data_IF_199521378684
#
_entry.id   IF_199521378684
#
_cell.length_a   1.000
_cell.length_b   1.000
_cell.length_c   1.000
_cell.angle_alpha   90.00
_cell.angle_beta   90.00
_cell.angle_gamma   90.00
#
_symmetry.space_group_name_H-M   'P 1'
#
loop_
_entity.id
_entity.type
_entity.pdbx_description
1 polymer ?
#
# COMPACT_ATOMS: atom_id res chain seq x y z
N UNK A 1 -21.74 -19.15 -47.25
CA UNK A 1 -22.00 -18.09 -47.32
C UNK A 1 -21.50 -17.65 -46.01
N UNK A 2 -22.50 -18.51 -44.83
CA UNK A 2 -22.70 -17.79 -43.71
C UNK A 2 -21.10 -18.09 -42.55
N UNK A 3 -20.85 -18.92 -42.57
CA UNK A 3 -19.42 -19.07 -41.77
C UNK A 3 -18.27 -18.20 -42.42
N UNK A 4 -18.32 -16.99 -43.63
CA UNK A 4 -17.27 -16.20 -43.97
C UNK A 4 -17.83 -15.03 -42.67
N UNK A 5 -19.11 -14.42 -42.41
CA UNK A 5 -19.20 -13.74 -41.39
C UNK A 5 -18.56 -14.24 -40.03
N UNK A 6 -18.82 -14.96 -39.41
CA UNK A 6 -18.40 -15.30 -38.35
C UNK A 6 -16.85 -15.25 -37.89
N UNK A 7 -16.32 -15.52 -38.70
CA UNK A 7 -14.76 -15.54 -38.55
C UNK A 7 -14.69 -13.80 -39.04
N UNK A 8 -15.16 -13.32 -39.73
CA UNK A 8 -15.09 -11.60 -40.01
C UNK A 8 -15.05 -11.24 -39.02
N UNK A 9 -16.57 -11.00 -38.13
CA UNK A 9 -16.36 -10.62 -37.09
C UNK A 9 -15.78 -11.43 -35.53
N UNK A 10 -15.22 -12.26 -35.93
CA UNK A 10 -14.18 -13.13 -34.74
C UNK A 10 -13.02 -12.27 -34.55
N UNK A 11 -12.68 -11.93 -35.99
CA UNK A 11 -11.09 -11.36 -35.62
C UNK A 11 -11.60 -9.52 -35.62
N UNK A 12 -12.55 -8.78 -35.98
CA UNK A 12 -12.59 -7.72 -35.29
C UNK A 12 -12.45 -7.40 -34.20
N UNK A 13 -13.32 -8.31 -33.17
CA UNK A 13 -12.99 -8.14 -31.83
C UNK A 13 -11.44 -8.04 -31.08
N UNK A 14 -10.86 -8.77 -31.86
CA UNK A 14 -9.53 -8.95 -31.42
C UNK A 14 -8.42 -7.97 -31.83
N UNK A 15 -9.00 -6.66 -32.38
CA UNK A 15 -8.30 -5.99 -32.61
C UNK A 15 -8.41 -4.29 -31.67
N UNK A 16 -8.98 -4.50 -30.98
CA UNK A 16 -9.44 -3.62 -30.02
C UNK A 16 -8.01 -3.12 -29.14
N UNK A 17 -7.94 -1.97 -29.17
CA UNK A 17 -6.04 -1.82 -28.66
C UNK A 17 -6.70 -1.34 -27.40
N UNK A 18 -5.93 -2.40 -26.38
CA UNK A 18 -6.16 -2.44 -25.27
C UNK A 18 -5.75 -0.78 -24.79
N UNK A 19 -6.60 0.04 -24.03
CA UNK A 19 -6.60 1.80 -23.71
C UNK A 19 -5.72 1.56 -23.02
N UNK A 20 -4.39 2.44 -23.02
CA UNK A 20 -3.57 2.22 -21.54
C UNK A 20 -4.32 3.06 -20.56
N UNK A 21 -4.37 1.83 -19.56
CA UNK A 21 -4.92 2.32 -18.53
C UNK A 21 -3.82 4.03 -17.90
N UNK A 22 -4.24 4.48 -17.88
CA UNK A 22 -3.31 5.73 -17.29
C UNK A 22 -3.24 5.73 -16.27
N UNK A 23 -1.94 5.01 -15.36
CA UNK A 23 -1.71 4.57 -14.13
C UNK A 23 -2.12 6.17 -12.88
N UNK A 24 -2.49 6.01 -11.81
CA UNK A 24 -2.30 7.16 -11.15
C UNK A 24 -1.13 7.27 -10.44
N UNK A 25 -0.66 8.59 -10.08
CA UNK A 25 1.35 8.65 -9.80
C UNK A 25 1.40 7.95 -8.22
N UNK A 26 -0.08 7.43 -7.25
CA UNK A 26 0.24 6.99 -6.55
C UNK A 26 0.67 5.35 -6.79
N UNK A 27 0.04 4.69 -7.61
CA UNK A 27 0.59 3.29 -8.60
C UNK A 27 1.51 3.36 -8.96
N UNK A 28 1.84 4.44 -9.42
CA UNK A 28 3.20 4.64 -10.18
C UNK A 28 4.32 4.66 -8.77
N UNK A 29 4.06 5.42 -7.73
CA UNK A 29 4.92 5.46 -6.46
C UNK A 29 5.24 3.60 -6.08
N UNK A 30 3.98 3.53 -5.74
CA UNK A 30 4.34 2.02 -5.63
C UNK A 30 4.98 1.05 -6.22
N UNK A 31 4.87 1.02 -7.68
CA UNK A 31 5.53 0.07 -8.42
C UNK A 31 6.88 0.41 -8.31
N UNK A 32 6.89 2.01 -7.96
CA UNK A 32 9.05 2.07 -7.62
C UNK A 32 9.14 1.56 -7.09
N UNK A 33 8.14 2.06 -5.54
CA UNK A 33 8.81 1.30 -3.96
C UNK A 33 9.35 -0.10 -4.34
N UNK A 34 8.54 -1.06 -5.27
CA UNK A 34 8.61 -2.59 -5.64
C UNK A 34 10.31 -2.59 -5.93
N UNK A 35 9.62 -1.79 -7.38
CA UNK A 35 11.18 -1.88 -8.51
C UNK A 35 12.60 -1.64 -7.60
N UNK A 36 12.46 -0.81 -6.37
CA UNK A 36 13.36 -0.39 -5.59
C UNK A 36 13.84 -1.57 -4.37
N UNK A 37 12.80 -2.23 -4.14
CA UNK A 37 12.68 -3.58 -3.01
C UNK A 37 13.65 -4.76 -4.12
N UNK A 38 13.21 -4.59 -5.27
CA UNK A 38 13.54 -6.05 -5.50
C UNK A 38 15.15 -5.60 -6.02
N UNK A 39 15.60 -4.19 -5.84
CA UNK A 39 16.97 -4.11 -6.81
C UNK A 39 17.52 -4.43 -5.19
N UNK A 40 17.51 -3.97 -4.24
CA UNK A 40 17.97 -3.57 -2.80
C UNK A 40 18.50 -5.52 -2.24
N UNK A 41 17.01 -5.91 -2.73
CA UNK A 41 17.49 -8.04 -2.31
C UNK A 41 18.61 -8.03 -3.25
N UNK A 42 18.13 -8.32 -4.57
CA UNK A 42 19.52 -8.69 -5.58
C UNK A 42 20.73 -8.37 -5.27
N UNK A 43 20.96 -6.95 -4.29
CA UNK A 43 22.28 -6.34 -4.11
C UNK A 43 22.87 -7.28 -2.53
N UNK A 44 21.86 -6.97 -1.96
CA UNK A 44 21.69 -7.66 -0.76
C UNK A 44 22.43 -9.40 -0.89
N UNK A 45 21.69 -10.60 -1.65
CA UNK A 45 22.21 -11.74 -2.34
C UNK A 45 23.54 -11.63 -2.89
N UNK A 46 24.31 -10.68 -3.84
CA UNK A 46 25.29 -10.66 -4.40
C UNK A 46 26.54 -10.00 -2.86
N UNK A 47 26.20 -9.32 -1.72
CA UNK A 47 26.99 -8.64 -1.19
C UNK A 47 26.96 -8.98 0.19
N UNK A 48 26.62 -10.77 0.44
CA UNK A 48 26.66 -11.12 1.82
C UNK A 48 25.59 -10.60 2.51
N UNK A 49 24.78 -10.52 2.43
CA UNK A 49 23.21 -9.95 3.23
C UNK A 49 23.65 -8.78 3.47
N UNK A 50 24.43 -7.70 3.13
CA UNK A 50 24.62 -6.36 3.02
C UNK A 50 23.83 -5.50 1.94
N UNK A 51 22.90 -4.52 2.70
CA UNK A 51 22.57 -3.47 2.04
C UNK A 51 23.37 -2.64 1.42
N UNK A 52 23.47 -1.45 0.33
CA UNK A 52 24.03 -0.34 -0.21
C UNK A 52 23.94 0.71 0.98
N UNK A 53 24.72 1.66 0.98
CA UNK A 53 25.03 2.83 2.14
C UNK A 53 23.83 3.26 1.15
N UNK A 54 24.23 3.79 -0.11
CA UNK A 54 23.20 4.69 -1.01
C UNK A 54 22.36 4.12 -2.29
N UNK A 55 21.52 4.62 -2.32
CA UNK A 55 20.42 3.88 -3.18
C UNK A 55 20.85 3.91 -4.78
N UNK A 56 22.12 4.91 -4.97
CA UNK A 56 22.88 5.14 -6.20
C UNK A 56 23.96 4.12 -6.49
N UNK A 57 24.25 3.45 -5.41
CA UNK A 57 24.96 1.53 -5.58
C UNK A 57 24.01 0.58 -6.19
N UNK A 58 23.11 1.18 -6.56
CA UNK A 58 22.03 0.09 -7.20
C UNK A 58 22.03 0.66 -8.67
N UNK A 59 22.65 1.48 -9.50
CA UNK A 59 23.03 1.75 -10.61
C UNK A 59 24.30 1.76 -10.81
N UNK A 60 24.91 1.22 -12.21
CA UNK A 60 23.88 0.84 -13.23
C UNK A 60 23.12 -0.93 -13.50
N UNK A 61 24.21 -1.48 -12.41
CA UNK A 61 24.23 -3.17 -12.23
C UNK A 61 22.29 -3.46 -12.00
N UNK A 62 21.65 -2.86 -11.35
CA UNK A 62 20.41 -3.40 -10.33
C UNK A 62 19.15 -2.78 -11.03
N UNK A 63 19.87 -1.98 -11.31
CA UNK A 63 18.61 -0.81 -12.29
C UNK A 63 19.72 0.47 -13.09
N UNK A 64 18.74 0.59 -14.31
CA UNK A 64 19.10 1.45 -15.27
C UNK A 64 18.87 2.81 -14.59
N UNK A 65 18.51 3.50 -13.59
CA UNK A 65 18.49 4.64 -13.43
C UNK A 65 17.42 4.61 -11.72
N UNK A 66 17.83 5.78 -11.36
CA UNK A 66 16.99 5.54 -10.01
C UNK A 66 16.00 6.09 -10.13
N UNK A 67 14.42 5.58 -9.74
CA UNK A 67 13.16 6.19 -10.31
C UNK A 67 12.51 7.50 -9.28
N UNK A 68 11.85 8.11 -10.05
CA UNK A 68 11.49 9.12 -9.07
C UNK A 68 9.95 9.65 -8.62
N UNK A 69 9.62 9.97 -7.80
CA UNK A 69 8.52 9.47 -7.09
C UNK A 69 7.68 11.27 -8.38
N UNK A 70 6.51 10.27 -8.66
CA UNK A 70 5.70 10.88 -9.91
C UNK A 70 5.00 12.14 -9.36
N UNK A 71 4.74 12.05 -8.04
CA UNK A 71 4.28 13.13 -7.53
C UNK A 71 5.17 14.51 -7.20
N UNK A 72 6.57 14.56 -7.80
CA UNK A 72 7.19 15.45 -7.30
C UNK A 72 7.99 15.53 -5.67
N UNK A 73 8.86 15.56 -5.80
CA UNK A 73 9.88 15.44 -4.34
C UNK A 73 10.89 14.87 -4.84
N UNK A 74 12.15 15.06 -3.59
CA UNK A 74 13.10 14.27 -3.34
C UNK A 74 13.19 12.75 -3.12
N UNK A 75 14.19 12.04 -3.67
CA UNK A 75 14.50 10.84 -3.98
C UNK A 75 14.12 10.09 -3.05
N UNK A 76 13.85 8.57 -3.18
CA UNK A 76 13.08 7.51 -1.76
C UNK A 76 14.21 7.89 -0.89
N UNK A 77 14.08 7.54 0.26
CA UNK A 77 14.76 7.70 1.46
C UNK A 77 14.86 6.03 2.11
N UNK A 78 16.77 5.89 2.22
CA UNK A 78 16.32 3.74 2.80
C UNK A 78 17.00 4.64 4.43
N UNK A 79 16.44 3.60 5.23
CA UNK A 79 17.36 3.91 6.36
C UNK A 79 17.61 2.12 6.42
N UNK A 80 18.98 2.21 7.05
CA UNK A 80 18.91 0.56 7.43
C UNK A 80 19.82 0.20 8.95
N UNK A 81 19.54 -0.57 9.74
CA UNK A 81 19.93 -0.51 10.99
C UNK A 81 21.33 -1.78 10.49
N UNK A 82 22.78 -1.31 10.87
CA UNK A 82 23.58 -2.24 10.93
C UNK A 82 23.99 -2.84 12.11
N UNK A 83 22.80 -2.69 13.02
CA UNK A 83 22.72 -3.02 15.21
C UNK A 83 22.16 -4.56 14.84
N UNK A 84 21.15 -4.43 13.88
CA UNK A 84 20.58 -5.92 13.51
C UNK A 84 21.24 -6.69 12.68
N UNK A 85 21.49 -8.09 13.31
CA UNK A 85 21.94 -9.50 12.28
C UNK A 85 20.81 -10.16 12.64
N UNK A 86 20.30 -10.61 10.87
CA UNK A 86 20.82 -9.97 9.47
C UNK A 86 20.26 -8.36 9.46
N UNK A 87 21.22 -7.71 8.40
CA UNK A 87 20.93 -5.80 8.42
C UNK A 87 19.48 -5.89 7.68
N UNK A 88 18.97 -4.91 8.88
CA UNK A 88 17.35 -4.82 8.12
C UNK A 88 17.39 -3.35 7.44
N UNK A 89 16.55 -3.74 6.11
CA UNK A 89 16.37 -2.24 5.46
C UNK A 89 15.06 -1.28 4.99
N UNK A 90 14.57 0.21 5.46
CA UNK A 90 13.44 0.42 5.68
C UNK A 90 13.36 1.41 4.16
N UNK A 91 12.54 1.40 3.03
CA UNK A 91 12.12 2.40 2.18
C UNK A 91 11.28 3.15 2.64
N UNK A 92 11.25 4.37 1.79
CA UNK A 92 10.20 5.41 2.09
C UNK A 92 10.12 6.16 1.18
N UNK A 93 8.95 6.39 1.17
CA UNK A 93 8.95 7.77 -0.16
C UNK A 93 8.74 8.89 0.54
N UNK A 94 9.65 10.33 0.68
CA UNK A 94 9.97 11.37 1.29
C UNK A 94 8.78 12.50 0.97
N UNK A 95 7.94 12.22 -0.10
CA UNK A 95 7.17 13.29 -0.52
C UNK A 95 6.51 13.69 0.52
N UNK A 96 5.51 14.63 1.03
CA UNK A 96 4.74 14.92 2.33
C UNK A 96 3.45 14.59 1.61
N UNK A 97 2.97 14.84 0.54
CA UNK A 97 1.63 14.28 -0.01
C UNK A 97 1.33 12.82 -0.16
N UNK A 98 1.78 11.60 -0.01
CA UNK A 98 1.93 10.76 0.18
C UNK A 98 0.94 10.43 1.34
N UNK A 99 -0.42 10.35 1.73
CA UNK A 99 -0.98 9.60 2.22
C UNK A 99 -0.54 8.41 2.14
N UNK A 100 0.42 7.91 2.88
CA UNK A 100 1.10 6.76 3.04
C UNK A 100 0.30 5.64 3.52
N UNK A 101 -1.08 5.04 2.76
CA UNK A 101 -1.42 3.58 3.35
C UNK A 101 -0.36 2.47 3.53
N UNK A 102 -0.91 2.12 4.39
CA UNK A 102 -0.40 0.48 4.69
C UNK A 102 -0.47 0.32 3.69
N UNK A 103 0.38 -0.55 2.33
CA UNK A 103 1.34 -0.55 2.51
C UNK A 103 2.53 -0.10 2.18
N UNK A 104 2.67 1.18 2.29
CA UNK A 104 3.46 2.14 1.05
C UNK A 104 4.68 2.47 2.07
N UNK A 105 5.69 1.85 2.95
CA UNK A 105 6.37 1.41 3.31
C UNK A 105 7.02 -0.01 3.56
N UNK A 106 8.00 -0.70 3.01
CA UNK A 106 8.72 -2.11 3.28
C UNK A 106 9.83 -2.89 3.16
N UNK A 107 9.58 -3.48 4.15
CA UNK A 107 11.11 -3.65 5.75
C UNK A 107 11.63 -5.13 4.46
N UNK A 108 13.05 -4.84 4.36
CA UNK A 108 13.88 -5.86 4.16
C UNK A 108 14.60 -6.72 5.06
N UNK A 109 14.59 -7.78 5.16
CA UNK A 109 15.93 -8.75 6.23
C UNK A 109 16.04 -9.12 4.48
N UNK A 110 18.08 -8.64 5.28
CA UNK A 110 18.79 -9.35 4.20
C UNK A 110 18.86 -10.72 4.15
N UNK A 111 18.43 -11.75 5.28
CA UNK A 111 18.48 -13.32 4.99
C UNK A 111 17.53 -13.66 4.63
N UNK A 112 16.23 -12.76 4.91
CA UNK A 112 14.68 -13.32 4.50
C UNK A 112 13.93 -12.85 2.99
N UNK A 113 14.48 -11.81 2.87
CA UNK A 113 14.16 -11.31 1.55
C UNK A 113 12.98 -9.89 1.47
N UNK A 114 12.23 -9.91 0.84
CA UNK A 114 10.71 -8.91 1.06
C UNK A 114 10.05 -9.80 2.09
N UNK A 115 10.56 -8.90 3.28
CA UNK A 115 9.51 -9.38 4.52
C UNK A 115 8.32 -8.40 4.34
N UNK A 116 7.42 -8.98 3.39
CA UNK A 116 6.02 -8.39 4.02
C UNK A 116 5.54 -7.96 5.02
N UNK A 117 5.07 -6.29 5.69
CA UNK A 117 5.50 -6.53 7.27
C UNK A 117 4.14 -7.42 7.85
N UNK A 118 3.81 -8.25 7.10
CA UNK A 118 1.89 -8.71 7.31
C UNK A 118 2.34 -10.17 7.02
N UNK A 119 3.45 -11.16 7.80
CA UNK A 119 3.74 -12.28 7.14
C UNK A 119 3.51 -13.45 8.29
N UNK A 120 3.09 -12.98 9.89
CA UNK A 120 2.83 -13.85 10.68
C UNK A 120 1.51 -13.98 11.35
N UNK A 121 1.03 -15.20 11.47
CA UNK A 121 -0.23 -16.21 12.06
C UNK A 121 -0.92 -14.98 13.66
N UNK A 122 0.29 -14.13 14.26
CA UNK A 122 -0.32 -13.55 15.40
C UNK A 122 -0.86 -12.03 14.96
N UNK A 123 -2.16 -12.27 15.92
CA UNK A 123 -3.41 -11.52 15.77
C UNK A 123 -2.06 -10.00 16.13
N UNK A 124 -2.45 -9.08 15.28
CA UNK A 124 -1.69 -7.78 15.75
C UNK A 124 -2.29 -7.05 16.57
N UNK A 125 -3.49 -7.20 16.75
CA UNK A 125 -4.03 -6.60 18.01
C UNK A 125 -3.30 -7.09 19.21
N UNK A 126 -2.52 -7.85 19.43
CA UNK A 126 -1.65 -8.30 20.56
C UNK A 126 -0.29 -7.13 20.53
N UNK A 127 0.16 -6.32 19.81
CA UNK A 127 1.72 -5.37 19.66
C UNK A 127 0.82 -4.07 20.01
N UNK A 128 -0.62 -4.07 19.13
CA UNK A 128 -1.23 -2.59 19.41
C UNK A 128 -1.78 -2.17 20.90
N UNK A 129 -1.96 -3.41 21.68
CA UNK A 129 -2.38 -2.43 22.98
C UNK A 129 -0.92 -1.72 23.22
N UNK A 130 0.15 -3.15 23.52
CA UNK A 130 1.26 -2.14 23.51
C UNK A 130 1.96 -0.85 23.34
N UNK A 131 2.05 -0.81 21.99
CA UNK A 131 2.25 0.52 21.59
C UNK A 131 1.32 1.66 21.68
N UNK A 132 -0.09 1.75 21.70
CA UNK A 132 -0.97 2.14 22.41
C UNK A 132 -0.81 2.94 23.74
N UNK A 133 -0.28 1.67 24.80
CA UNK A 133 0.17 2.32 26.32
C UNK A 133 1.38 3.02 26.09
N UNK A 134 1.98 2.49 25.00
CA UNK A 134 3.48 3.15 24.94
C UNK A 134 3.34 4.72 24.72
N UNK A 135 2.18 5.45 24.00
CA UNK A 135 2.08 6.46 22.98
C UNK A 135 1.63 6.93 24.23
N UNK A 136 0.59 6.64 24.95
CA UNK A 136 -0.31 7.21 26.53
C UNK A 136 1.27 7.96 27.86
N UNK A 137 2.03 6.90 28.02
CA UNK A 137 3.14 7.54 28.24
C UNK A 137 3.83 8.28 28.38
N UNK A 138 4.16 8.23 26.82
CA UNK A 138 5.46 9.32 26.07
C UNK A 138 4.65 10.44 26.33
N UNK A 139 3.45 10.46 25.71
CA UNK A 139 2.36 11.77 25.72
C UNK A 139 2.30 12.02 27.45
N UNK A 140 2.79 11.57 28.46
CA UNK A 140 2.58 11.94 29.74
C UNK A 140 3.20 12.58 30.08
N UNK A 141 4.90 11.62 29.48
CA UNK A 141 6.16 12.22 29.86
C UNK A 141 6.19 13.77 29.01
N UNK A 142 5.95 13.77 27.63
CA UNK A 142 6.33 15.17 27.35
C UNK A 142 5.39 16.32 27.54
N UNK A 143 4.15 16.16 28.58
CA UNK A 143 3.61 16.78 29.04
C UNK A 143 4.16 17.71 29.95
N UNK A 144 4.79 17.49 30.84
CA UNK A 144 5.49 17.09 32.22
C UNK A 144 7.21 18.10 31.63
N UNK A 145 8.16 18.00 30.51
CA UNK A 145 9.07 17.93 30.28
C UNK A 145 8.83 18.94 28.71
N UNK A 146 7.53 19.40 28.23
CA UNK A 146 7.34 20.55 27.04
C UNK A 146 8.61 19.25 25.87
N UNK A 147 8.93 17.94 25.61
CA UNK A 147 9.93 17.13 25.19
C UNK A 147 9.54 16.02 25.28
N UNK A 148 9.35 14.85 23.94
CA UNK A 148 9.51 13.57 24.27
C UNK A 148 10.70 13.02 24.63
N UNK A 149 10.82 12.23 25.37
CA UNK A 149 12.36 11.54 26.25
C UNK A 149 12.97 11.01 24.76
N UNK A 150 14.81 10.93 25.38
CA UNK A 150 15.92 10.64 23.92
C UNK A 150 15.70 9.12 24.28
N UNK A 151 15.36 8.31 25.83
CA UNK A 151 14.95 7.14 26.00
C UNK A 151 14.03 6.96 26.96
N UNK A 152 13.05 5.30 27.03
CA UNK A 152 11.74 5.26 27.61
C UNK A 152 12.95 4.46 28.25
N UNK A 153 12.64 4.39 29.68
CA UNK A 153 12.69 3.65 30.97
C UNK A 153 11.74 3.35 31.53
N UNK A 154 11.37 2.20 31.92
CA UNK A 154 11.99 0.52 31.69
C UNK A 154 12.05 0.61 30.04
N UNK A 155 13.05 0.27 29.25
CA UNK A 155 12.48 -0.38 28.04
C UNK A 155 11.04 -1.29 27.95
N UNK A 156 10.26 -1.01 26.96
CA UNK A 156 8.95 -0.87 26.91
C UNK A 156 8.99 -2.34 25.86
N UNK A 157 8.13 -3.49 26.37
CA UNK A 157 8.43 -4.88 25.87
C UNK A 157 6.99 -4.52 24.76
N UNK A 158 6.81 -5.03 24.07
CA UNK A 158 5.42 -5.68 23.25
C UNK A 158 5.12 -6.96 23.58
N UNK A 159 3.62 -7.03 23.41
CA UNK A 159 3.04 -7.88 23.96
C UNK A 159 3.51 -9.68 23.16
N UNK A 160 4.49 -9.25 21.85
CA UNK A 160 5.02 -10.12 21.25
C UNK A 160 6.31 -10.73 22.49
N UNK A 161 6.88 -10.48 22.91
CA UNK A 161 8.41 -10.36 23.67
C UNK A 161 9.50 -9.71 23.09
N UNK A 162 9.17 -8.45 22.31
CA UNK A 162 10.39 -8.05 21.29
C UNK A 162 10.42 -6.54 22.17
N UNK A 163 11.12 -5.91 22.19
CA UNK A 163 11.36 -4.73 22.79
C UNK A 163 10.97 -3.77 21.69
N UNK A 164 10.14 -2.43 22.16
CA UNK A 164 9.57 -1.44 21.67
C UNK A 164 10.67 -0.52 21.15
N UNK A 165 11.17 -0.40 19.49
CA UNK A 165 12.03 0.33 19.47
C UNK A 165 11.59 1.86 19.73
N UNK A 166 12.24 2.67 19.96
CA UNK A 166 11.80 3.99 19.93
C UNK A 166 13.13 5.48 19.55
N UNK A 167 12.79 6.09 18.73
CA UNK A 167 13.62 7.12 18.77
C UNK A 167 13.17 8.51 18.81
N UNK A 168 13.62 9.28 19.51
CA UNK A 168 12.88 10.82 19.51
C UNK A 168 13.59 11.31 18.09
N UNK A 169 12.88 12.14 17.51
CA UNK A 169 13.29 13.00 16.06
C UNK A 169 13.27 14.61 16.41
N UNK A 170 13.90 15.50 15.80
CA UNK A 170 13.37 17.07 15.91
C UNK A 170 13.71 17.79 17.51
N UNK A 171 14.88 16.92 17.61
CA UNK A 171 15.22 17.55 19.35
C UNK A 171 14.26 17.38 20.18
N UNK A 172 13.32 16.31 19.93
CA UNK A 172 12.42 15.25 21.23
C UNK A 172 11.15 16.53 20.66
N UNK A 173 10.40 16.98 19.55
CA UNK A 173 9.44 17.44 18.91
C UNK A 173 8.42 16.46 18.95
N UNK A 174 8.52 15.58 18.05
CA UNK A 174 8.44 14.16 17.53
C UNK A 174 9.10 12.92 17.99
N UNK A 175 8.38 12.22 17.87
CA UNK A 175 8.99 10.67 17.85
C UNK A 175 8.58 9.82 16.92
N UNK A 176 9.46 8.18 16.87
CA UNK A 176 9.12 7.42 16.06
C UNK A 176 9.19 6.07 17.26
N UNK A 177 7.94 5.26 16.64
CA UNK A 177 7.99 4.26 17.80
C UNK A 177 7.07 2.87 16.79
N UNK A 178 8.22 1.69 17.18
CA UNK A 178 7.68 0.56 16.60
C UNK A 178 8.00 -0.69 16.66
N UNK A 179 7.90 -1.71 17.19
CA UNK A 179 8.13 -3.09 17.42
C UNK A 179 8.02 -4.18 16.33
N UNK A 180 9.54 -4.37 16.31
CA UNK A 180 10.05 -4.75 15.32
C UNK A 180 9.73 -6.40 14.75
N UNK A 181 9.26 -7.05 16.11
CA UNK A 181 7.93 -7.85 16.12
C UNK A 181 6.65 -8.26 15.46
N UNK A 182 6.42 -6.95 15.70
CA UNK A 182 4.72 -6.59 14.97
C UNK A 182 5.33 -6.08 13.50
N UNK A 183 6.43 -5.66 12.96
CA UNK A 183 7.00 -5.31 11.06
C UNK A 183 6.22 -6.99 11.14
N UNK A 184 6.48 -8.10 11.62
CA UNK A 184 5.51 -9.72 11.66
C UNK A 184 4.11 -9.39 11.18
N UNK A 185 3.29 -8.69 12.29
CA UNK A 185 1.75 -8.90 12.05
C UNK A 185 0.90 -8.31 11.05
N UNK A 186 0.39 -9.08 10.49
CA UNK A 186 -0.43 -8.68 9.22
C UNK A 186 -1.86 -8.04 9.67
N UNK A 187 -2.10 -6.95 9.98
CA UNK A 187 -2.58 -6.51 9.81
C UNK A 187 -2.38 -4.20 9.59
N UNK A 188 -2.75 -4.13 8.26
CA UNK A 188 -3.60 -2.62 8.16
C UNK A 188 -3.44 -1.73 9.35
N UNK A 189 -2.45 -1.58 10.06
CA UNK A 189 -2.37 -0.28 11.12
C UNK A 189 -0.63 0.29 10.73
N UNK A 190 -0.53 1.51 10.57
CA UNK A 190 -0.11 1.88 9.94
C UNK A 190 1.33 1.94 11.42
N UNK A 191 2.55 2.95 10.71
CA UNK A 191 3.69 2.62 11.71
C UNK A 191 3.16 4.25 12.42
N UNK A 192 2.58 4.25 13.69
CA UNK A 192 2.25 5.78 14.55
C UNK A 192 3.37 6.27 14.24
N UNK A 193 3.62 7.16 12.93
CA UNK A 193 4.31 8.04 12.92
C UNK A 193 3.70 9.41 13.26
N UNK A 194 3.57 9.73 14.74
CA UNK A 194 2.80 11.15 15.09
C UNK A 194 3.67 12.53 14.93
N UNK A 195 3.55 12.73 13.14
CA UNK A 195 3.31 13.79 12.71
C UNK A 195 2.17 14.79 13.23
N UNK A 196 1.98 14.63 14.78
CA UNK A 196 0.42 14.91 15.49
C UNK A 196 1.00 16.75 14.97
N UNK A 197 0.31 17.47 13.92
CA UNK A 197 0.11 19.30 14.03
C UNK A 197 -0.77 19.25 15.24
N UNK A 198 -0.94 20.54 15.89
CA UNK A 198 -1.61 21.29 16.83
C UNK A 198 -2.86 20.88 17.05
N UNK A 199 -3.78 19.37 16.28
CA UNK A 199 -5.00 18.77 16.29
C UNK A 199 -5.74 17.79 16.84
N UNK A 200 -4.84 16.80 17.85
CA UNK A 200 -4.95 15.81 18.65
C UNK A 200 -6.06 14.32 17.70
N UNK A 201 -5.58 13.71 18.27
CA UNK A 201 -6.62 11.78 17.67
C UNK A 201 -7.76 12.47 17.56
N UNK A 202 -7.53 11.57 16.28
CA UNK A 202 -8.96 11.01 15.85
C UNK A 202 -8.92 9.47 15.26
N UNK A 203 -9.38 7.97 15.21
CA UNK A 203 -9.50 7.31 15.21
C UNK A 203 -11.01 6.70 14.94
N UNK A 204 -11.45 7.76 14.16
CA UNK A 204 -12.62 7.77 13.07
C UNK A 204 -12.66 7.05 12.14
N UNK A 205 -12.77 5.48 12.29
CA UNK A 205 -13.37 4.30 11.17
C UNK A 205 -13.94 3.15 11.86
N UNK A 206 -14.84 3.12 13.12
CA UNK A 206 -15.09 1.63 13.24
C UNK A 206 -16.42 2.53 13.88
N UNK A 207 -17.39 2.11 12.46
CA UNK A 207 -19.39 2.11 12.60
C UNK A 207 -19.91 2.35 13.66
N UNK A 208 -20.57 2.63 13.80
CA UNK A 208 -21.81 3.04 13.49
C UNK A 208 -23.21 5.00 13.69
N UNK A 209 -23.44 5.32 12.18
CA UNK A 209 -24.30 6.48 12.83
C UNK A 209 -25.74 6.42 12.95
N UNK A 210 -26.05 6.92 14.20
CA UNK A 210 -27.29 8.37 13.22
C UNK A 210 -27.38 9.31 14.38
N UNK A 211 -28.14 10.42 14.63
CA UNK A 211 -29.09 10.96 12.92
C UNK A 211 -28.81 12.37 12.58
N UNK A 212 -29.36 12.49 11.99
CA UNK A 212 -29.59 13.59 11.16
C UNK A 212 -29.60 15.33 11.76
N UNK A 213 -28.55 16.42 11.01
CA UNK A 213 -29.05 17.32 10.56
C UNK A 213 -28.26 17.81 9.22
N UNK A 214 -28.93 18.37 8.37
CA UNK A 214 -28.58 19.55 7.06
C UNK A 214 -27.50 19.24 6.41
N UNK A 215 -27.19 18.66 5.08
CA UNK A 215 -26.83 18.86 4.05
C UNK A 215 -26.94 20.09 3.32
N UNK A 216 -26.04 20.78 2.77
CA UNK A 216 -26.54 21.42 1.35
C UNK A 216 -25.97 20.62 -0.06
N UNK A 217 -26.38 20.43 -0.65
CA UNK A 217 -27.00 19.70 -2.05
C UNK A 217 -26.01 20.27 -2.93
N UNK A 218 -24.72 19.13 -3.64
CA UNK A 218 -24.48 19.37 -4.87
C UNK A 218 -24.39 18.66 -5.62
N UNK A 219 -25.31 19.17 -6.92
CA UNK A 219 -26.12 18.50 -8.10
C UNK A 219 -24.45 18.54 -8.99
N UNK A 220 -24.65 17.29 -9.45
CA UNK A 220 -23.82 16.95 -10.67
C UNK A 220 -22.81 15.74 -10.97
N UNK A 221 -23.63 14.51 -10.99
CA UNK A 221 -23.12 13.65 -12.88
C UNK A 221 -24.30 12.96 -12.91
N UNK A 222 -24.80 12.60 -14.25
CA UNK A 222 -25.78 12.09 -14.49
C UNK A 222 -25.84 10.52 -14.85
N UNK A 223 -26.00 9.31 -14.17
CA UNK A 223 -25.98 7.98 -14.72
C UNK A 223 -26.54 7.73 -15.51
N UNK A 224 -26.79 8.50 -16.75
CA UNK A 224 -27.86 8.15 -17.88
C UNK A 224 -26.70 7.39 -19.01
N UNK A 225 -25.44 7.44 -18.70
CA UNK A 225 -25.23 6.30 -19.81
C UNK A 225 -24.55 5.06 -19.24
N UNK A 226 -24.61 4.37 -18.29
CA UNK A 226 -24.49 2.83 -18.11
C UNK A 226 -25.50 2.03 -18.15
N UNK A 227 -27.02 2.68 -18.23
CA UNK A 227 -28.32 2.00 -19.52
C UNK A 227 -27.93 2.00 -20.50
N UNK A 228 -27.43 2.97 -21.38
CA UNK A 228 -27.85 2.96 -22.67
C UNK A 228 -27.05 1.13 -23.14
N UNK A 229 -26.01 1.29 -22.54
CA UNK A 229 -25.10 0.17 -22.95
C UNK A 229 -25.37 -1.23 -22.69
N UNK A 230 -26.41 -1.76 -21.80
CA UNK A 230 -26.81 -3.16 -21.48
C UNK A 230 -28.07 -3.54 -22.54
N UNK A 231 -28.69 -2.54 -22.61
CA UNK A 231 -29.96 -2.67 -23.62
C UNK A 231 -29.43 -3.13 -24.76
N UNK A 232 -28.55 -2.98 -25.63
CA UNK A 232 -28.13 -3.25 -26.99
C UNK A 232 -27.29 -4.05 -27.12
N UNK A 233 -26.75 -4.90 -25.96
CA UNK A 233 -26.23 -6.41 -26.46
C UNK A 233 -27.23 -7.48 -25.47
N UNK A 234 -28.22 -6.96 -24.88
CA UNK A 234 -29.17 -7.82 -24.50
C UNK A 234 -30.37 -7.84 -25.99
N UNK A 235 -30.11 -7.40 -26.66
CA UNK A 235 -31.14 -7.80 -27.76
C UNK A 235 -30.35 -8.59 -28.73
N UNK A 236 -29.35 -7.57 -29.18
CA UNK A 236 -28.30 -8.66 -30.31
C UNK A 236 -28.31 -10.46 -29.77
N UNK A 237 -28.34 -10.35 -28.11
CA UNK A 237 -28.26 -12.33 -28.10
C UNK A 237 -29.74 -12.72 -27.90
N UNK A 238 -30.92 -11.80 -27.60
CA UNK A 238 -31.79 -12.43 -27.98
C UNK A 238 -32.67 -12.86 -29.64
N UNK A 239 -32.06 -11.61 -30.47
CA UNK A 239 -32.19 -11.92 -32.16
C UNK A 239 -31.68 -13.21 -32.60
N UNK A 240 -30.48 -12.73 -31.84
CA UNK A 240 -28.92 -14.81 -32.24
C UNK A 240 -29.98 -16.04 -32.20
N UNK A 241 -30.44 -16.14 -30.94
CA UNK A 241 -31.33 -17.12 -30.39
C UNK A 241 -32.35 -17.45 -31.40
N UNK A 242 -33.39 -16.54 -31.09
CA UNK A 242 -34.75 -17.03 -31.79
C UNK A 242 -34.21 -17.51 -33.33
N UNK A 243 -32.89 -17.05 -34.07
CA UNK A 243 -32.90 -17.64 -35.53
C UNK A 243 -32.79 -18.56 -35.41
N UNK A 244 -31.92 -19.08 -34.35
CA UNK A 244 -31.32 -20.70 -34.04
C UNK A 244 -32.40 -21.99 -33.94
N UNK A 245 -33.32 -21.36 -33.51
CA UNK A 245 -34.93 -22.22 -32.84
C UNK A 245 -35.53 -22.58 -34.05
N UNK A 246 -35.74 -21.38 -34.72
CA UNK A 246 -36.72 -21.53 -36.09
C UNK A 246 -36.19 -22.38 -37.24
N UNK A 247 -34.70 -23.34 -37.47
CA UNK A 247 -34.46 -24.15 -38.27
C UNK A 247 -34.52 -25.59 -37.93
N UNK A 248 -34.76 -26.33 -36.88
CA UNK A 248 -34.96 -27.59 -36.32
C UNK A 248 -36.15 -27.80 -36.99
N UNK A 249 -36.92 -27.78 -38.00
CA UNK A 249 -38.19 -28.48 -38.47
C UNK A 249 -37.55 -30.34 -38.66
N UNK A 250 -38.12 -30.75 -37.30
CA UNK A 250 -37.89 -32.63 -37.37
C UNK A 250 -38.80 -32.78 -38.20
N UNK A 251 -38.04 -33.51 -39.70
CA UNK A 251 -39.05 -34.92 -40.35
C UNK A 251 -39.70 -35.60 -39.47
N UNK A 252 -40.52 -36.42 -39.34
CA UNK A 252 -41.22 -37.59 -38.91
C UNK A 252 -41.63 -38.30 -39.99
N UNK A 253 -40.91 -38.86 -40.61
CA UNK A 253 -41.57 -40.52 -41.27
C UNK A 253 -41.34 -41.36 -40.40
#
# INVERSE_FOLDING_TARGET
MRHWFVILLSCLCLALPAAAQEQSPEQKCSDNLQLLLSSLNRYSKDHQNRFPDKLEDLVPRYLSELPKCPLGGASYSRYSSTEHNPERAMLICSFPGHALKPPDYLMLSSDRGIESPFAHISDPSICRRSLVQLLQNVETQRSKLNRYPERLQPEVMCSCGDPIQYQALEKGKSFLAYCPGAAHLGSGLAPFSPSIGPGGLQERSLLLPPPTSDAPAHKGLSGTWLAAGGVAVATLLGLGLSTMMRRRRVRLD
#
